data_IF_037577938909
#
_entry.id   IF_037577938909
#
_cell.length_a   1.000
_cell.length_b   1.000
_cell.length_c   1.000
_cell.angle_alpha   90.00
_cell.angle_beta   90.00
_cell.angle_gamma   90.00
#
_symmetry.space_group_name_H-M   'P 1'
#
loop_
_entity.id
_entity.type
_entity.pdbx_description
1 polymer ?
#
# COMPACT_ATOMS: atom_id res chain seq x y z
N UNK A 1 15.03 -25.00 32.36
CA UNK A 1 14.82 -24.94 31.26
C UNK A 1 15.42 -23.73 30.34
N UNK A 2 16.31 -23.57 29.47
CA UNK A 2 16.17 -22.26 28.88
C UNK A 2 15.04 -21.86 28.06
N UNK A 3 14.57 -20.78 28.23
CA UNK A 3 13.47 -20.38 26.93
C UNK A 3 14.49 -20.21 25.77
N UNK A 4 13.45 -20.94 24.81
CA UNK A 4 14.00 -20.84 22.96
C UNK A 4 13.61 -19.60 23.05
N UNK A 5 14.94 -19.10 22.66
CA UNK A 5 14.98 -18.23 22.20
C UNK A 5 15.05 -17.58 20.29
N UNK A 6 14.63 -16.90 20.04
CA UNK A 6 14.40 -16.40 18.51
C UNK A 6 15.80 -15.33 18.25
N UNK A 7 16.42 -15.55 17.06
CA UNK A 7 16.87 -13.81 16.66
C UNK A 7 15.90 -12.92 16.38
N UNK A 8 15.36 -13.27 15.56
CA UNK A 8 14.21 -12.43 15.27
C UNK A 8 12.92 -12.99 14.63
N UNK A 9 11.80 -12.25 15.19
CA UNK A 9 10.53 -12.42 15.61
C UNK A 9 10.25 -11.64 14.14
N UNK A 10 8.73 -12.12 13.23
CA UNK A 10 8.03 -11.20 12.07
C UNK A 10 6.63 -10.87 12.47
N UNK A 11 6.18 -9.38 12.69
CA UNK A 11 4.54 -9.66 13.00
C UNK A 11 3.99 -9.48 11.53
N UNK A 12 3.28 -9.96 11.28
CA UNK A 12 2.75 -10.49 9.94
C UNK A 12 2.97 -11.00 8.79
N UNK A 13 2.06 -12.28 8.37
CA UNK A 13 2.99 -12.56 7.05
C UNK A 13 2.01 -12.27 5.73
N UNK A 14 2.16 -10.63 5.75
CA UNK A 14 1.99 -10.36 4.37
C UNK A 14 3.16 -10.51 3.55
N UNK A 15 3.11 -9.97 2.62
CA UNK A 15 4.18 -9.29 1.52
C UNK A 15 5.59 -9.18 2.29
N UNK A 16 5.63 -8.23 2.79
CA UNK A 16 6.48 -7.02 3.69
C UNK A 16 7.33 -8.12 4.62
N UNK A 17 6.11 -8.65 5.38
CA UNK A 17 6.96 -9.66 6.45
C UNK A 17 7.83 -10.95 6.25
N UNK A 18 7.06 -11.40 5.07
CA UNK A 18 7.67 -12.61 4.75
C UNK A 18 8.84 -12.03 3.77
N UNK A 19 8.87 -11.09 2.73
CA UNK A 19 10.04 -10.40 2.18
C UNK A 19 11.02 -10.10 3.25
N UNK A 20 11.00 -9.87 4.11
CA UNK A 20 12.16 -9.65 5.28
C UNK A 20 12.49 -10.55 5.88
N UNK A 21 11.34 -11.76 6.40
CA UNK A 21 12.19 -13.28 7.03
C UNK A 21 13.15 -13.72 5.82
N UNK A 22 12.06 -13.71 4.30
CA UNK A 22 13.30 -14.13 3.06
C UNK A 22 14.45 -13.41 3.05
N UNK A 23 14.67 -12.12 3.13
CA UNK A 23 16.21 -11.61 2.90
C UNK A 23 16.63 -11.92 4.12
N UNK A 24 16.07 -12.50 5.54
CA UNK A 24 17.12 -12.28 6.69
C UNK A 24 17.65 -13.84 6.64
N UNK A 25 16.82 -15.05 6.10
CA UNK A 25 17.44 -16.13 5.55
C UNK A 25 18.22 -16.54 4.82
N UNK A 26 18.31 -15.40 3.43
CA UNK A 26 19.08 -15.54 3.03
C UNK A 26 20.80 -14.58 3.02
N UNK A 27 20.56 -13.92 4.06
CA UNK A 27 21.92 -13.17 5.06
C UNK A 27 22.53 -14.42 5.55
N UNK A 28 21.59 -14.78 6.35
CA UNK A 28 22.11 -16.16 7.63
C UNK A 28 21.38 -17.18 8.16
N UNK A 29 21.45 -18.20 7.24
CA UNK A 29 20.46 -19.58 7.05
C UNK A 29 20.95 -19.52 8.67
N UNK A 30 21.41 -19.42 9.60
CA UNK A 30 21.30 -20.25 11.12
C UNK A 30 20.17 -19.40 11.97
N UNK A 31 19.71 -17.63 11.26
CA UNK A 31 19.07 -17.28 12.28
C UNK A 31 17.64 -18.28 12.24
N UNK A 32 17.37 -17.94 13.91
CA UNK A 32 15.85 -18.36 13.89
C UNK A 32 15.25 -17.19 13.98
N UNK A 33 14.31 -17.35 13.27
CA UNK A 33 13.10 -16.43 12.42
C UNK A 33 12.29 -17.62 12.91
N UNK A 34 10.76 -16.39 13.61
CA UNK A 34 9.51 -16.90 13.62
C UNK A 34 8.57 -15.78 13.03
N UNK A 35 8.04 -16.01 11.98
CA UNK A 35 6.91 -15.21 11.58
C UNK A 35 5.07 -15.26 12.33
N UNK A 36 4.65 -14.44 12.81
CA UNK A 36 3.68 -14.69 13.81
C UNK A 36 2.23 -13.79 12.58
N UNK A 37 1.26 -14.60 12.64
CA UNK A 37 0.18 -13.99 11.62
C UNK A 37 -1.01 -14.56 12.10
N UNK A 38 -1.93 -13.38 12.09
CA UNK A 38 -3.04 -13.25 13.45
C UNK A 38 -4.28 -13.98 12.61
N UNK A 39 -4.29 -13.68 11.59
CA UNK A 39 -5.17 -15.03 10.59
C UNK A 39 -4.55 -16.18 9.85
N UNK A 40 -5.40 -16.86 9.51
CA UNK A 40 -5.40 -18.31 9.23
C UNK A 40 -4.95 -18.65 7.74
N UNK A 41 -4.06 -17.17 7.03
CA UNK A 41 -3.92 -17.05 5.93
C UNK A 41 -2.68 -16.33 5.64
N UNK A 42 -1.34 -16.62 5.37
CA UNK A 42 -0.30 -15.68 4.43
C UNK A 42 -1.32 -14.25 3.97
N UNK A 43 -0.52 -13.84 3.20
CA UNK A 43 -0.66 -12.52 2.22
C UNK A 43 -1.00 -11.44 2.74
N UNK A 44 -1.79 -11.63 3.57
CA UNK A 44 -2.32 -10.33 4.20
C UNK A 44 -3.37 -9.40 3.23
N UNK A 45 -2.72 -7.92 2.58
CA UNK A 45 -3.87 -7.65 1.65
C UNK A 45 -3.49 -7.96 0.09
N UNK A 46 -3.10 -8.94 -0.12
CA UNK A 46 -2.98 -9.48 -1.22
C UNK A 46 -3.76 -11.21 -0.91
N UNK A 47 -4.68 -11.22 -1.80
CA UNK A 47 -6.17 -12.24 -1.51
C UNK A 47 -6.15 -12.63 -2.77
N UNK A 48 -6.09 -14.17 -3.19
CA UNK A 48 -6.00 -14.68 -4.40
C UNK A 48 -7.14 -15.58 -3.98
N UNK A 49 -8.68 -15.51 -4.44
CA UNK A 49 -9.81 -16.72 -4.37
C UNK A 49 -10.00 -17.15 -5.88
N UNK A 50 -10.39 -18.36 -5.95
CA UNK A 50 -11.33 -19.17 -6.99
C UNK A 50 -13.04 -18.69 -6.94
N UNK A 51 -12.99 -18.43 -8.35
CA UNK A 51 -14.27 -18.38 -8.80
C UNK A 51 -14.96 -19.02 -9.94
N UNK A 52 -16.20 -18.66 -9.53
CA UNK A 52 -17.08 -19.62 -10.79
C UNK A 52 -16.95 -18.71 -11.90
N UNK A 53 -16.51 -19.04 -13.51
CA UNK A 53 -16.42 -18.66 -14.48
C UNK A 53 -16.44 -19.12 -15.61
N UNK A 54 -16.97 -18.60 -16.84
CA UNK A 54 -18.12 -19.25 -18.02
C UNK A 54 -17.35 -20.47 -18.53
N UNK A 55 -15.65 -20.86 -18.21
CA UNK A 55 -14.64 -21.66 -18.76
C UNK A 55 -14.59 -22.37 -17.52
N UNK A 56 -15.12 -22.54 -16.38
CA UNK A 56 -14.92 -23.44 -15.30
C UNK A 56 -14.76 -22.56 -13.96
N UNK A 57 -13.56 -22.15 -13.32
CA UNK A 57 -12.57 -21.54 -12.42
C UNK A 57 -11.41 -20.88 -12.77
N UNK A 58 -11.93 -19.57 -12.28
CA UNK A 58 -10.89 -18.80 -12.11
C UNK A 58 -10.44 -18.04 -11.19
N UNK A 59 -9.29 -17.85 -11.21
CA UNK A 59 -8.49 -16.91 -9.90
C UNK A 59 -7.77 -16.02 -10.08
N UNK A 60 -9.27 -15.30 -8.78
CA UNK A 60 -9.05 -13.54 -9.03
C UNK A 60 -8.62 -12.90 -7.47
N UNK A 61 -8.69 -11.75 -7.98
CA UNK A 61 -7.12 -11.07 -6.90
C UNK A 61 -8.71 -10.21 -6.01
N UNK A 62 -8.49 -10.47 -4.84
CA UNK A 62 -9.52 -9.64 -4.13
C UNK A 62 -8.91 -8.58 -2.97
N UNK A 63 -7.50 -8.43 -3.39
CA UNK A 63 -6.63 -7.41 -2.93
C UNK A 63 -5.50 -6.33 -3.37
N UNK A 64 -4.62 -6.26 -3.52
CA UNK A 64 -3.48 -5.88 -4.27
C UNK A 64 -3.41 -6.33 -5.24
N UNK A 65 -3.55 -5.72 -6.82
CA UNK A 65 -3.37 -6.87 -7.98
C UNK A 65 -2.77 -6.30 -9.29
N UNK A 66 -1.96 -5.14 -9.12
CA UNK A 66 -1.63 -4.47 -10.01
C UNK A 66 0.07 -4.97 -9.72
N UNK A 67 1.05 -4.77 -10.61
CA UNK A 67 2.07 -4.41 -10.22
C UNK A 67 3.08 -3.14 -11.67
N UNK A 68 3.87 -2.39 -11.47
CA UNK A 68 4.28 -1.67 -12.66
C UNK A 68 5.74 -1.93 -13.12
N UNK A 69 6.18 -1.63 -14.20
CA UNK A 69 7.68 -1.81 -14.52
C UNK A 69 8.30 -0.57 -13.49
N UNK A 70 8.04 0.52 -13.50
CA UNK A 70 9.09 1.07 -12.22
C UNK A 70 9.30 0.57 -10.96
N UNK A 71 8.29 -0.54 -10.74
CA UNK A 71 8.30 -1.28 -9.36
C UNK A 71 9.62 -2.15 -8.99
N UNK A 72 10.70 -1.58 -9.40
CA UNK A 72 11.60 -2.77 -9.40
C UNK A 72 12.04 -3.59 -8.26
N UNK A 73 11.59 -3.74 -7.31
CA UNK A 73 11.65 -4.26 -6.18
C UNK A 73 11.17 -5.57 -6.16
N UNK A 74 9.40 -5.26 -6.18
CA UNK A 74 8.32 -6.48 -6.52
C UNK A 74 9.00 -7.04 -8.10
N UNK A 75 9.27 -6.35 -9.00
CA UNK A 75 9.51 -7.19 -10.36
C UNK A 75 10.95 -8.18 -10.21
N UNK A 76 11.49 -7.55 -9.40
CA UNK A 76 12.82 -8.54 -8.69
C UNK A 76 12.53 -9.93 -8.35
N UNK A 77 11.25 -9.54 -7.35
CA UNK A 77 10.99 -10.66 -6.60
C UNK A 77 10.45 -11.66 -7.05
N UNK A 78 9.38 -10.67 -7.96
CA UNK A 78 8.70 -12.08 -9.11
C UNK A 78 9.16 -12.80 -9.67
N UNK A 79 10.86 -12.34 -10.06
CA UNK A 79 11.70 -13.35 -11.43
C UNK A 79 12.13 -13.94 -10.60
N UNK A 80 12.92 -13.86 -9.09
CA UNK A 80 13.60 -14.79 -8.35
C UNK A 80 12.41 -16.05 -7.85
N UNK A 81 10.80 -15.43 -7.48
CA UNK A 81 10.02 -16.55 -7.24
C UNK A 81 9.81 -17.37 -8.74
N UNK A 82 10.19 -17.19 -9.86
CA UNK A 82 9.90 -17.96 -11.19
C UNK A 82 8.48 -17.42 -11.71
N UNK A 83 7.79 -16.27 -11.07
CA UNK A 83 6.48 -16.30 -11.51
C UNK A 83 6.38 -15.40 -12.96
N UNK A 84 5.43 -15.02 -13.19
CA UNK A 84 4.89 -14.58 -14.72
C UNK A 84 4.12 -13.60 -14.67
N UNK A 85 4.33 -12.60 -15.40
CA UNK A 85 3.46 -11.24 -15.38
C UNK A 85 2.83 -11.07 -16.93
N UNK A 86 1.87 -10.67 -17.00
CA UNK A 86 0.96 -10.65 -18.23
C UNK A 86 0.42 -8.83 -18.28
N UNK A 87 0.15 -8.28 -19.34
CA UNK A 87 -0.23 -6.68 -19.61
C UNK A 87 -1.79 -6.89 -18.62
N UNK A 88 -1.67 -5.46 -18.12
CA UNK A 88 -3.27 -5.52 -17.87
C UNK A 88 -3.86 -5.12 -19.16
N UNK A 89 -5.12 -5.83 -19.45
CA UNK A 89 -6.30 -5.92 -20.57
C UNK A 89 -6.79 -4.53 -20.15
N UNK A 90 -6.15 -3.42 -21.44
CA UNK A 90 -6.59 -2.29 -21.94
C UNK A 90 -7.72 -1.71 -23.24
N UNK A 91 -7.15 -2.95 -23.95
CA UNK A 91 -7.71 -2.67 -25.50
C UNK A 91 -9.09 -2.21 -25.75
N UNK A 92 -9.28 -1.25 -26.22
CA UNK A 92 -10.47 -0.81 -26.53
C UNK A 92 -10.89 0.93 -25.97
N UNK A 93 -12.13 0.93 -25.69
CA UNK A 93 -12.30 2.73 -25.44
C UNK A 93 -12.45 2.59 -23.64
N UNK A 94 -11.73 3.68 -23.17
CA UNK A 94 -12.09 3.81 -21.82
C UNK A 94 -13.73 4.48 -21.62
N UNK A 95 -14.73 4.15 -20.51
CA UNK A 95 -15.57 4.60 -20.26
C UNK A 95 -15.42 5.77 -19.26
N UNK A 96 -16.16 7.45 -18.97
CA UNK A 96 -16.45 8.66 -18.27
C UNK A 96 -17.88 8.24 -17.90
N UNK A 97 -18.24 8.30 -16.63
CA UNK A 97 -19.53 8.72 -16.38
C UNK A 97 -19.58 9.30 -15.05
N UNK A 98 -20.10 10.37 -15.30
CA UNK A 98 -20.03 11.62 -14.12
C UNK A 98 -21.58 12.42 -13.94
N UNK A 99 -21.84 12.81 -12.83
CA UNK A 99 -22.96 13.48 -12.86
C UNK A 99 -24.09 12.73 -12.40
N UNK A 100 -24.17 11.32 -12.33
CA UNK A 100 -25.13 10.52 -11.89
C UNK A 100 -25.96 9.96 -13.00
N UNK A 101 -27.17 9.20 -12.51
CA UNK A 101 -27.39 8.06 -13.54
C UNK A 101 -27.78 8.58 -14.63
N UNK A 102 -28.73 9.70 -15.05
CA UNK A 102 -28.89 10.45 -16.10
C UNK A 102 -28.25 11.23 -17.00
N UNK A 103 -26.57 10.88 -16.86
CA UNK A 103 -25.47 11.87 -17.00
C UNK A 103 -24.68 11.30 -18.08
N UNK A 104 -24.13 12.12 -19.42
CA UNK A 104 -23.78 11.80 -20.60
C UNK A 104 -22.12 10.88 -20.17
N UNK A 105 -22.76 9.50 -20.78
CA UNK A 105 -21.69 8.44 -20.73
C UNK A 105 -20.65 9.06 -22.19
N UNK A 106 -19.41 9.64 -21.77
CA UNK A 106 -18.67 9.72 -22.89
C UNK A 106 -17.03 8.41 -23.11
N UNK A 107 -16.42 8.43 -23.87
CA UNK A 107 -15.97 7.23 -24.53
C UNK A 107 -14.88 8.01 -24.86
N UNK A 108 -13.48 7.48 -25.01
CA UNK A 108 -11.98 7.67 -25.15
C UNK A 108 -11.00 6.93 -24.93
N UNK A 109 -9.69 7.12 -25.67
CA UNK A 109 -8.91 6.01 -25.83
C UNK A 109 -7.60 6.46 -25.16
N UNK A 110 -7.56 7.71 -25.06
CA UNK A 110 -5.91 8.11 -24.31
C UNK A 110 -6.30 7.87 -22.50
N UNK A 111 -5.07 8.75 -21.87
CA UNK A 111 -5.20 8.55 -20.45
C UNK A 111 -5.83 10.13 -20.14
N UNK A 112 -5.95 10.90 -20.40
CA UNK A 112 -6.55 12.14 -20.23
C UNK A 112 -8.80 11.45 -20.75
N UNK A 113 -9.76 11.26 -19.67
CA UNK A 113 -11.02 11.60 -20.36
C UNK A 113 -11.67 12.19 -21.64
N UNK A 114 -12.66 12.37 -22.11
CA UNK A 114 -12.73 13.29 -23.11
C UNK A 114 -13.61 13.99 -22.22
N UNK A 115 -13.06 15.41 -21.96
CA UNK A 115 -13.44 16.67 -21.04
C UNK A 115 -13.76 17.61 -22.21
N UNK A 116 -14.87 18.90 -21.85
CA UNK A 116 -14.76 20.05 -22.71
C UNK A 116 -13.48 20.86 -22.77
N UNK A 117 -12.91 21.70 -23.42
CA UNK A 117 -12.37 22.63 -23.78
C UNK A 117 -11.55 23.05 -22.45
N UNK A 118 -12.75 23.69 -21.55
CA UNK A 118 -12.50 24.60 -20.82
C UNK A 118 -12.13 23.87 -19.14
N UNK A 119 -12.98 22.60 -18.91
CA UNK A 119 -12.24 21.58 -18.06
C UNK A 119 -11.07 21.22 -18.84
N UNK A 120 -10.53 20.54 -19.48
CA UNK A 120 -9.12 20.25 -20.00
C UNK A 120 -8.17 21.10 -19.48
N UNK A 121 -8.42 22.37 -20.41
CA UNK A 121 -7.52 24.20 -19.44
C UNK A 121 -7.52 23.85 -17.84
N UNK A 122 -8.30 23.84 -17.17
CA UNK A 122 -8.41 23.48 -15.91
C UNK A 122 -7.57 22.67 -14.99
N UNK A 123 -7.66 21.30 -15.60
CA UNK A 123 -7.09 19.98 -15.69
C UNK A 123 -5.19 20.39 -15.88
N UNK A 124 -5.61 20.87 -16.94
CA UNK A 124 -4.02 20.95 -17.08
C UNK A 124 -3.09 21.95 -16.53
N UNK A 125 -3.51 23.00 -16.05
CA UNK A 125 -3.48 24.04 -15.31
C UNK A 125 -3.66 23.22 -13.69
N UNK A 126 -4.13 22.30 -13.31
CA UNK A 126 -3.97 22.00 -11.82
C UNK A 126 -3.13 21.07 -12.11
N UNK A 127 -2.69 20.46 -12.63
CA UNK A 127 -1.50 19.23 -12.78
C UNK A 127 -0.56 19.78 -12.79
N UNK A 128 0.26 20.47 -14.04
CA UNK A 128 1.39 21.67 -13.97
C UNK A 128 1.65 22.32 -12.81
N UNK A 129 0.25 22.65 -11.59
CA UNK A 129 1.01 23.54 -10.43
C UNK A 129 1.32 21.87 -9.42
N UNK A 130 0.71 20.96 -9.59
CA UNK A 130 1.05 19.59 -8.93
C UNK A 130 2.07 19.36 -8.91
N UNK A 131 2.73 18.88 -10.07
CA UNK A 131 3.72 18.66 -10.69
C UNK A 131 4.77 19.30 -10.39
N UNK A 132 4.64 20.88 -10.35
CA UNK A 132 5.60 22.01 -9.56
C UNK A 132 6.18 21.73 -8.11
N UNK A 133 4.63 21.50 -7.64
CA UNK A 133 4.96 20.84 -5.90
C UNK A 133 5.61 19.51 -5.56
N UNK A 134 5.48 18.62 -6.78
CA UNK A 134 6.01 17.09 -6.25
C UNK A 134 7.14 17.26 -6.79
N UNK A 135 7.98 17.88 -7.46
CA UNK A 135 9.46 17.97 -7.68
C UNK A 135 10.02 18.59 -6.61
N UNK A 136 9.27 19.35 -5.65
CA UNK A 136 9.82 19.38 -4.14
C UNK A 136 9.92 18.76 -2.96
N UNK A 137 8.53 17.12 -3.10
CA UNK A 137 8.38 16.92 -1.67
C UNK A 137 9.80 15.86 -1.63
N UNK A 138 9.73 16.05 -0.03
CA UNK A 138 11.04 14.96 0.25
C UNK A 138 10.20 13.93 0.81
N UNK A 139 10.45 13.14 0.17
CA UNK A 139 9.06 11.76 0.01
C UNK A 139 9.74 10.74 1.13
N UNK A 140 11.20 10.37 1.22
CA UNK A 140 11.79 9.58 2.35
C UNK A 140 11.72 10.35 3.97
N UNK A 141 10.82 11.97 3.95
CA UNK A 141 10.90 12.56 4.91
C UNK A 141 10.45 13.83 4.74
N UNK A 142 8.65 13.67 4.99
CA UNK A 142 7.69 14.67 4.02
C UNK A 142 7.83 16.07 4.58
N UNK A 143 8.13 16.15 6.29
CA UNK A 143 8.41 17.29 7.23
C UNK A 143 9.54 18.16 6.53
N UNK A 144 10.60 17.50 5.99
CA UNK A 144 11.29 17.90 5.03
C UNK A 144 11.33 19.10 3.90
N UNK A 145 9.97 18.42 3.47
CA UNK A 145 9.73 19.25 2.33
C UNK A 145 9.48 20.94 2.24
N UNK A 146 10.01 21.80 1.60
CA UNK A 146 9.70 23.46 1.22
C UNK A 146 8.15 23.73 1.83
N UNK A 147 7.97 24.57 2.66
CA UNK A 147 6.63 24.35 3.02
C UNK A 147 5.50 23.38 3.56
N UNK A 148 6.14 22.35 4.20
CA UNK A 148 5.69 21.10 5.04
C UNK A 148 4.44 21.56 5.80
N UNK A 149 4.29 22.85 6.75
CA UNK A 149 3.88 23.00 7.96
C UNK A 149 2.29 23.47 6.65
N UNK A 150 2.38 23.91 5.84
CA UNK A 150 1.74 24.96 5.49
C UNK A 150 1.03 23.76 4.34
N UNK A 151 1.32 22.76 3.78
CA UNK A 151 0.99 21.89 2.65
C UNK A 151 -0.10 20.82 3.74
N UNK A 152 0.75 20.24 4.79
CA UNK A 152 -0.06 19.11 5.78
C UNK A 152 -0.96 20.20 6.21
N UNK A 153 -0.76 21.70 6.82
CA UNK A 153 -2.27 22.37 7.62
C UNK A 153 -3.64 22.34 6.74
N UNK A 154 -3.64 22.18 5.02
CA UNK A 154 -4.53 22.10 4.12
C UNK A 154 -5.10 20.98 3.78
N UNK A 155 -6.27 20.80 3.57
CA UNK A 155 -6.45 18.91 2.95
C UNK A 155 -6.80 19.37 1.76
N UNK A 156 -6.53 17.95 0.99
CA UNK A 156 -6.77 17.78 -0.63
C UNK A 156 -8.01 18.93 -0.89
N UNK A 157 -8.64 18.68 -0.39
CA UNK A 157 -9.95 19.28 -0.88
C UNK A 157 -10.09 21.05 -1.29
N UNK A 158 -9.91 21.74 0.32
CA UNK A 158 -8.74 23.55 0.39
C UNK A 158 -8.16 23.84 -1.06
N UNK A 159 -7.07 22.47 -1.21
CA UNK A 159 -6.32 22.89 -2.50
C UNK A 159 -6.85 22.90 -3.79
N UNK A 160 -7.95 21.39 -3.61
CA UNK A 160 -8.91 21.43 -5.25
C UNK A 160 -9.73 23.03 -5.10
N UNK A 161 -10.27 23.75 -3.99
CA UNK A 161 -11.01 24.03 -3.88
C UNK A 161 -10.62 25.62 -4.74
N UNK A 162 -9.52 25.73 -4.37
CA UNK A 162 -8.46 27.40 -4.49
C UNK A 162 -8.13 26.96 -5.91
N UNK A 163 -7.89 26.15 -6.54
CA UNK A 163 -6.99 26.04 -7.50
C UNK A 163 -8.04 25.69 -8.78
N UNK A 164 -8.57 24.51 -8.70
CA UNK A 164 -9.48 24.31 -10.06
C UNK A 164 -10.72 25.31 -9.79
N UNK A 165 -11.18 25.19 -11.37
CA UNK A 165 -12.09 26.63 -11.70
C UNK A 165 -13.15 25.68 -12.10
N UNK A 166 -13.78 24.55 -12.54
CA UNK A 166 -14.77 23.77 -12.91
C UNK A 166 -15.22 22.97 -12.20
N UNK A 167 -16.80 22.65 -11.35
CA UNK A 167 -17.17 21.79 -11.06
C UNK A 167 -16.57 20.60 -11.41
N UNK A 168 -17.27 20.18 -12.63
CA UNK A 168 -16.62 18.88 -13.13
C UNK A 168 -15.09 18.34 -12.68
N UNK A 169 -14.35 19.20 -12.55
CA UNK A 169 -12.60 19.18 -12.35
C UNK A 169 -12.85 18.96 -10.61
N UNK A 170 -13.29 19.45 -9.92
CA UNK A 170 -13.36 19.18 -8.16
C UNK A 170 -13.92 17.62 -8.49
N UNK A 171 -15.11 17.16 -8.99
CA UNK A 171 -15.88 16.11 -8.79
C UNK A 171 -15.10 14.82 -9.12
N UNK A 172 -13.92 15.08 -10.27
CA UNK A 172 -12.88 14.41 -10.31
C UNK A 172 -12.33 13.92 -10.02
N UNK A 173 -11.54 15.03 -9.18
CA UNK A 173 -10.75 14.77 -8.20
C UNK A 173 -11.26 14.45 -7.08
N UNK A 174 -12.49 14.38 -6.72
CA UNK A 174 -13.33 13.49 -5.34
C UNK A 174 -13.41 12.21 -5.46
N UNK A 175 -13.43 11.91 -7.17
CA UNK A 175 -13.94 10.82 -7.71
C UNK A 175 -12.63 9.67 -7.85
N UNK A 176 -11.35 10.66 -7.73
CA UNK A 176 -9.82 10.38 -8.14
C UNK A 176 -9.44 9.94 -6.74
N UNK A 177 -9.91 10.57 -5.71
CA UNK A 177 -9.14 10.50 -4.33
C UNK A 177 -10.30 9.71 -3.51
N UNK A 178 -11.00 8.89 -3.40
CA UNK A 178 -11.93 7.81 -3.18
C UNK A 178 -11.65 6.44 -3.86
N UNK A 179 -11.05 6.71 -5.06
CA UNK A 179 -10.83 5.31 -5.76
C UNK A 179 -9.33 5.04 -5.44
N UNK A 180 -8.25 5.76 -4.93
CA UNK A 180 -7.11 5.37 -4.93
C UNK A 180 -6.70 5.50 -3.48
N UNK A 181 -7.61 6.30 -2.30
CA UNK A 181 -6.99 6.46 -1.35
C UNK A 181 -7.92 5.80 -0.65
N UNK A 182 -9.49 5.22 -1.14
CA UNK A 182 -10.26 4.96 -0.10
C UNK A 182 -11.02 6.27 1.17
N UNK A 183 -10.78 7.60 0.53
CA UNK A 183 -11.39 8.40 1.48
C UNK A 183 -11.80 9.90 0.48
N UNK A 184 -12.50 10.70 1.24
CA UNK A 184 -13.00 12.27 0.66
C UNK A 184 -11.91 13.18 0.88
N UNK A 185 -11.91 13.57 -0.17
CA UNK A 185 -10.11 14.21 -0.42
C UNK A 185 -10.46 15.92 0.82
N UNK A 186 -11.55 16.05 1.15
CA UNK A 186 -11.82 16.47 2.66
C UNK A 186 -11.08 15.96 4.00
N UNK A 187 -10.71 14.93 3.90
CA UNK A 187 -9.83 14.11 5.09
C UNK A 187 -8.85 13.80 5.00
N UNK A 188 -7.82 14.59 3.64
CA UNK A 188 -6.80 13.74 3.33
C UNK A 188 -5.59 15.02 3.38
N UNK A 189 -4.69 15.05 4.56
CA UNK A 189 -3.29 16.07 4.15
C UNK A 189 -3.07 16.19 2.82
N UNK A 190 -2.81 17.61 2.50
CA UNK A 190 -2.71 18.09 1.03
C UNK A 190 -0.90 17.51 1.14
N UNK A 191 -0.12 17.95 1.72
CA UNK A 191 1.28 17.16 1.77
C UNK A 191 1.82 15.78 1.65
N UNK A 192 0.63 14.53 2.41
CA UNK A 192 0.80 13.47 2.19
C UNK A 192 -0.14 13.04 1.02
N UNK A 193 -1.13 13.67 0.20
CA UNK A 193 -1.43 13.34 -1.33
C UNK A 193 -0.03 13.92 -2.27
N UNK A 194 0.58 14.87 -2.28
CA UNK A 194 1.72 15.05 -2.71
C UNK A 194 2.61 13.91 -2.94
N UNK A 195 3.31 13.66 -1.19
CA UNK A 195 4.11 12.72 -0.87
C UNK A 195 3.76 11.17 -1.79
N UNK A 196 2.49 10.69 -1.58
CA UNK A 196 2.45 9.84 -1.99
C UNK A 196 2.37 9.40 -3.41
N UNK A 197 1.48 10.70 -4.36
CA UNK A 197 1.96 10.98 -5.82
C UNK A 197 3.72 11.11 -6.16
N UNK A 198 4.30 11.59 -5.52
CA UNK A 198 5.61 11.95 -6.06
C UNK A 198 6.20 10.25 -5.35
N UNK A 199 5.74 9.44 -4.44
CA UNK A 199 6.45 7.88 -4.37
C UNK A 199 6.17 7.27 -5.17
N UNK A 200 5.35 7.82 -6.32
CA UNK A 200 4.95 6.66 -7.69
C UNK A 200 5.18 7.29 -8.74
N UNK A 201 6.20 8.43 -8.88
CA UNK A 201 6.79 9.01 -10.06
C UNK A 201 5.82 9.87 -10.75
N UNK A 202 4.56 10.79 -9.90
CA UNK A 202 3.58 11.60 -10.62
C UNK A 202 2.46 11.10 -10.20
N UNK A 203 0.99 11.97 -10.43
CA UNK A 203 -0.44 11.31 -10.40
C UNK A 203 -0.43 10.92 -11.66
N UNK A 204 -0.06 11.12 -13.13
CA UNK A 204 -0.28 10.25 -14.06
C UNK A 204 0.05 8.93 -13.64
N UNK A 205 0.83 8.26 -13.18
CA UNK A 205 1.88 7.18 -12.89
C UNK A 205 1.30 6.31 -12.09
N UNK A 206 0.40 7.23 -11.39
CA UNK A 206 -0.23 6.40 -9.97
C UNK A 206 -1.90 6.04 -10.70
N UNK A 207 -2.44 6.46 -11.59
CA UNK A 207 -3.83 6.39 -12.03
C UNK A 207 -3.96 5.21 -13.49
N UNK A 208 -2.68 5.29 -14.39
CA UNK A 208 -3.08 4.67 -15.45
C UNK A 208 -2.81 3.25 -15.39
N UNK A 209 -2.48 2.14 -16.60
CA UNK A 209 -2.19 1.12 -16.82
C UNK A 209 -1.63 1.15 -18.03
N UNK A 210 -0.66 2.29 -18.89
CA UNK A 210 0.25 2.53 -19.44
C UNK A 210 1.49 2.28 -19.02
N UNK A 211 2.51 1.73 -19.39
CA UNK A 211 4.03 1.28 -19.86
C UNK A 211 4.55 2.36 -18.58
N UNK A 212 5.11 1.73 -17.45
CA UNK A 212 5.86 2.54 -16.80
C UNK A 212 4.60 2.86 -15.09
N UNK A 213 3.38 3.23 -15.00
CA UNK A 213 2.65 2.90 -14.40
C UNK A 213 1.72 1.80 -13.42
N UNK A 214 1.20 2.36 -12.29
CA UNK A 214 1.10 1.79 -11.37
C UNK A 214 0.10 -0.24 -11.47
N UNK A 215 -0.65 0.28 -13.11
CA UNK A 215 -1.59 -0.58 -13.15
C UNK A 215 -1.12 -1.41 -14.36
N UNK A 216 -0.17 -1.21 -14.77
CA UNK A 216 0.93 -1.45 -16.03
C UNK A 216 0.86 -3.08 -16.11
N UNK A 217 0.61 -3.97 -15.16
CA UNK A 217 0.77 -5.36 -15.46
C UNK A 217 -0.03 -6.39 -13.96
N UNK A 218 -0.62 -7.43 -14.43
CA UNK A 218 -0.79 -8.50 -13.40
C UNK A 218 -0.14 -9.35 -13.48
N UNK A 219 -0.01 -10.54 -12.46
CA UNK A 219 0.34 -11.60 -11.47
C UNK A 219 -0.02 -12.86 -12.22
N UNK A 220 0.07 -13.61 -13.21
CA UNK A 220 -0.46 -15.50 -13.26
C UNK A 220 -0.61 -16.15 -12.15
N UNK A 221 -1.95 -15.95 -12.12
CA UNK A 221 -2.51 -16.83 -10.77
C UNK A 221 -2.73 -16.71 -9.73
N UNK A 222 -2.76 -14.71 -9.81
CA UNK A 222 -2.53 -13.97 -8.73
C UNK A 222 -1.41 -13.53 -7.68
N UNK A 223 -1.83 -12.47 -7.67
CA UNK A 223 -0.52 -11.80 -6.60
C UNK A 223 -0.49 -12.93 -4.91
N UNK A 224 -1.36 -13.18 -4.54
CA UNK A 224 -1.37 -13.90 -3.12
C UNK A 224 -0.07 -14.99 -3.15
N UNK A 225 0.14 -15.34 -4.48
CA UNK A 225 1.44 -16.70 -4.55
C UNK A 225 2.61 -15.77 -4.11
N UNK A 226 2.85 -14.72 -3.88
CA UNK A 226 3.78 -14.13 -4.23
C UNK A 226 3.92 -14.31 -2.06
N UNK A 227 3.43 -14.38 -1.37
CA UNK A 227 3.51 -14.68 -0.45
C UNK A 227 3.44 -15.65 0.71
N UNK A 228 2.81 -17.04 -0.74
CA UNK A 228 2.54 -18.53 -0.62
C UNK A 228 4.49 -19.15 -0.92
N UNK A 229 4.88 -18.64 -1.90
CA UNK A 229 5.95 -18.79 -2.52
C UNK A 229 7.54 -18.46 -1.45
N UNK A 230 7.03 -17.30 -0.76
CA UNK A 230 7.58 -16.51 0.26
C UNK A 230 7.61 -17.66 1.49
N UNK A 231 6.49 -17.74 2.10
CA UNK A 231 5.98 -18.96 3.27
C UNK A 231 6.90 -20.12 2.82
N UNK A 232 6.84 -20.88 1.91
CA UNK A 232 7.62 -21.72 1.84
C UNK A 232 9.19 -21.77 1.82
N UNK A 233 9.78 -20.63 1.16
CA UNK A 233 11.26 -20.27 1.41
C UNK A 233 11.84 -20.06 2.58
N UNK A 234 11.15 -19.51 3.05
CA UNK A 234 11.41 -19.29 4.45
C UNK A 234 11.04 -20.45 5.76
N UNK A 235 10.62 -21.83 5.33
CA UNK A 235 9.85 -22.56 5.28
C UNK A 235 8.29 -22.61 6.80
N UNK A 236 7.38 -23.06 6.35
CA UNK A 236 6.51 -23.27 6.70
C UNK A 236 6.07 -23.61 8.42
N UNK A 237 7.18 -24.30 8.83
CA UNK A 237 7.42 -24.38 10.36
C UNK A 237 7.71 -23.01 10.98
N UNK A 238 8.38 -22.34 10.32
CA UNK A 238 8.20 -20.80 11.01
C UNK A 238 7.21 -19.85 10.66
N UNK A 239 6.55 -20.24 10.37
CA UNK A 239 5.25 -19.50 9.97
C UNK A 239 4.11 -20.09 10.98
N UNK A 240 3.81 -19.42 12.01
CA UNK A 240 2.26 -19.58 12.82
C UNK A 240 1.24 -18.73 12.45
N UNK A 241 0.31 -19.47 11.67
CA UNK A 241 -1.06 -18.41 11.41
C UNK A 241 -1.90 -18.60 13.09
N UNK A 242 -2.86 -17.87 12.74
CA UNK A 242 -3.81 -17.96 14.33
C UNK A 242 -2.86 -17.35 15.02
N UNK A 243 -2.12 -16.78 15.23
CA UNK A 243 -0.93 -16.43 16.06
C UNK A 243 -0.79 -14.66 16.36
N UNK A 244 -2.44 -14.28 16.68
CA UNK A 244 -2.54 -12.81 16.87
C UNK A 244 -1.15 -12.15 17.65
N UNK A 245 -0.12 -11.21 17.59
CA UNK A 245 0.07 -10.65 18.73
C UNK A 245 -0.70 -9.36 19.77
N UNK A 246 -0.41 -9.63 20.72
CA UNK A 246 -1.48 -8.79 21.45
C UNK A 246 -0.65 -7.66 22.20
N UNK A 247 0.49 -8.40 22.45
CA UNK A 247 1.93 -7.39 23.06
C UNK A 247 2.83 -7.47 22.94
N UNK A 248 4.04 -6.37 22.67
CA UNK A 248 5.38 -6.91 22.02
C UNK A 248 5.61 -5.22 23.65
N UNK A 249 6.88 -6.32 24.57
CA UNK A 249 7.35 -5.56 25.24
C UNK A 249 8.73 -5.64 25.65
N UNK A 250 9.83 -4.80 25.21
CA UNK A 250 11.34 -4.64 24.99
C UNK A 250 12.04 -4.26 26.22
N UNK A 251 13.01 -4.69 26.28
CA UNK A 251 14.39 -3.72 27.24
C UNK A 251 15.46 -4.20 26.46
N UNK A 252 16.44 -3.53 26.78
CA UNK A 252 18.13 -3.45 26.58
C UNK A 252 18.66 -4.67 25.59
N UNK A 253 18.01 -5.30 25.86
CA UNK A 253 18.88 -7.25 25.56
C UNK A 253 17.85 -7.96 24.75
N UNK A 254 16.22 -7.58 24.94
CA UNK A 254 15.48 -9.16 24.38
C UNK A 254 13.86 -8.19 24.29
N UNK A 255 13.63 -8.94 23.44
CA UNK A 255 11.97 -8.22 22.75
C UNK A 255 11.07 -9.73 23.41
N UNK A 256 10.21 -9.51 24.11
CA UNK A 256 9.22 -10.25 24.32
C UNK A 256 7.70 -10.47 23.98
N UNK A 257 7.11 -10.91 22.71
CA UNK A 257 6.27 -11.10 21.72
C UNK A 257 5.00 -12.22 22.62
N UNK A 258 3.62 -11.53 22.81
CA UNK A 258 2.83 -12.45 23.58
C UNK A 258 2.10 -12.21 22.54
N UNK A 259 1.09 -13.57 22.14
CA UNK A 259 0.05 -13.98 21.61
C UNK A 259 -1.22 -14.15 22.56
N UNK A 260 -2.45 -14.24 22.06
CA UNK A 260 -3.39 -14.85 23.24
C UNK A 260 -3.28 -16.07 23.85
N UNK A 261 -2.38 -17.10 23.27
CA UNK A 261 -1.85 -18.50 23.71
C UNK A 261 -0.29 -18.52 24.20
N UNK A 262 0.60 -17.74 23.66
CA UNK A 262 1.66 -17.93 23.90
C UNK A 262 2.62 -17.33 23.74
N UNK A 263 3.96 -17.34 24.85
CA UNK A 263 4.81 -15.52 24.73
C UNK A 263 6.15 -16.48 24.10
N UNK A 264 6.79 -15.76 23.51
CA UNK A 264 8.04 -15.46 23.09
C UNK A 264 9.34 -14.76 22.83
N UNK A 265 10.24 -15.54 23.24
CA UNK A 265 11.34 -14.04 23.17
C UNK A 265 12.37 -14.25 22.44
N UNK A 266 12.57 -12.64 21.69
CA UNK A 266 13.84 -12.69 20.68
C UNK A 266 14.74 -11.79 20.87
N UNK A 267 15.91 -11.36 19.78
CA UNK A 267 16.64 -10.50 20.25
C UNK A 267 16.21 -9.20 19.45
N UNK A 268 15.04 -9.32 18.06
CA UNK A 268 14.68 -8.27 17.53
C UNK A 268 13.26 -8.70 17.15
N UNK A 269 12.55 -7.69 16.88
CA UNK A 269 11.32 -7.50 16.58
C UNK A 269 11.11 -6.62 15.64
N UNK A 270 10.46 -7.34 14.18
CA UNK A 270 10.13 -6.54 13.15
C UNK A 270 8.33 -6.42 13.07
N UNK A 271 7.84 -5.68 12.93
CA UNK A 271 6.66 -5.52 13.20
C UNK A 271 6.15 -4.77 11.62
N UNK A 272 5.31 -4.98 10.97
CA UNK A 272 5.08 -5.22 9.13
C UNK A 272 3.38 -4.94 9.14
N UNK A 273 2.67 -5.01 10.12
CA UNK A 273 1.13 -4.86 9.83
C UNK A 273 1.02 -3.01 9.86
N UNK A 274 0.02 -2.77 9.25
CA UNK A 274 -0.26 -1.10 9.37
C UNK A 274 -0.16 -0.35 10.28
N UNK A 275 -0.08 0.98 10.49
CA UNK A 275 0.48 1.68 11.94
C UNK A 275 -1.15 1.81 12.79
N UNK A 276 -1.99 1.74 12.37
CA UNK A 276 -2.77 2.05 13.17
C UNK A 276 -3.43 0.22 13.96
N UNK A 277 -2.52 -0.42 13.17
CA UNK A 277 -2.51 -1.53 13.71
C UNK A 277 -1.61 -2.32 14.71
N UNK A 278 -0.48 -1.83 14.57
CA UNK A 278 1.10 -1.53 15.39
C UNK A 278 0.64 -1.17 16.57
N UNK A 279 -0.13 0.05 16.45
CA UNK A 279 -0.37 0.94 17.68
C UNK A 279 -1.30 0.03 19.00
N UNK A 280 -1.96 -0.21 18.19
CA UNK A 280 -3.14 -1.19 19.51
C UNK A 280 -2.40 -2.52 20.33
N UNK A 281 -1.24 -2.33 20.15
CA UNK A 281 -0.12 -3.04 20.38
C UNK A 281 1.11 -2.76 20.89
N UNK A 282 1.51 -1.90 21.16
CA UNK A 282 2.59 -1.15 21.55
C UNK A 282 2.47 -0.69 22.90
N UNK A 283 3.58 -1.07 24.02
CA UNK A 283 3.87 -0.48 25.26
C UNK A 283 4.20 0.59 25.39
N UNK A 284 3.24 1.77 26.37
CA UNK A 284 3.61 3.40 26.12
C UNK A 284 5.01 3.49 26.52
N UNK A 285 6.04 3.05 26.44
CA UNK A 285 7.40 3.47 26.09
C UNK A 285 7.92 3.51 24.94
N UNK A 286 6.92 3.47 23.96
CA UNK A 286 7.29 3.83 22.44
C UNK A 286 7.87 5.27 22.12
N UNK A 287 8.63 5.68 21.75
CA UNK A 287 9.30 6.84 21.06
C UNK A 287 7.80 8.08 20.97
N UNK A 288 7.94 9.14 21.72
CA UNK A 288 6.77 10.00 21.36
C UNK A 288 6.22 10.25 20.42
N UNK A 289 7.15 10.51 19.27
CA UNK A 289 6.44 11.17 17.77
C UNK A 289 5.55 9.39 17.21
N UNK A 290 6.12 8.29 17.40
CA UNK A 290 5.28 6.79 16.94
C UNK A 290 3.83 7.06 18.28
N UNK A 291 4.31 7.31 19.36
CA UNK A 291 2.53 7.37 19.99
C UNK A 291 1.64 8.72 19.27
N UNK A 292 2.28 9.24 18.34
CA UNK A 292 1.35 10.89 18.23
C UNK A 292 0.86 10.10 16.60
N UNK A 293 1.47 9.66 15.73
CA UNK A 293 0.72 8.67 14.88
C UNK A 293 -0.52 7.41 14.97
N UNK A 294 -0.46 7.00 16.41
CA UNK A 294 -0.43 5.49 16.38
C UNK A 294 -2.04 6.09 17.66
N UNK A 295 -2.07 7.27 18.42
CA UNK A 295 -3.23 7.45 19.00
C UNK A 295 -4.24 8.70 18.39
N UNK A 296 -4.30 9.49 17.27
CA UNK A 296 -5.07 9.84 16.54
C UNK A 296 -5.87 9.23 15.66
N UNK A 297 -5.60 8.05 15.50
CA UNK A 297 -6.52 7.16 14.56
C UNK A 297 -7.60 6.37 15.77
N UNK A 298 -7.74 7.32 16.82
CA UNK A 298 -8.85 7.02 18.35
C UNK A 298 -9.70 8.38 18.60
N UNK A 299 -9.39 9.56 17.72
CA UNK A 299 -10.10 11.11 17.55
C UNK A 299 -11.06 11.24 16.69
N UNK A 300 -11.78 10.72 17.24
CA UNK A 300 -12.88 11.62 16.22
C UNK A 300 -13.52 10.44 15.24
#
# INVERSE_FOLDING_TARGET
MTADIWDVIIVGAGLSGLSAAHLLRKRNAKFRILVLEGKDRVGGRTVSTEIPAARGVDRWDFGGQWVGSTQTHILKLIKELGLETYPQFSIGKKVHHMGGPGAKVRTYSTSIPALSPLVLMDLTQLLWKIDRLLATVCVQDPSMTPGAVELDSMTLQSYIDKQAWTTELKEEMGLCSRSLFGMEPSQMSFLFFLMFAAAAGGLLALLESTPGCAQELKIKGGTQQLSQCLAERVGFKNVRLGSAVTAIWQDAEWARVSTTTNTFLCRAVIVTCPPHLAGQRASPTSVHSLNEILTDAEGK
#
